data_IF_412809177615
#
_entry.id   IF_412809177615
#
_cell.length_a   1.000
_cell.length_b   1.000
_cell.length_c   1.000
_cell.angle_alpha   90.00
_cell.angle_beta   90.00
_cell.angle_gamma   90.00
#
_symmetry.space_group_name_H-M   'P 1'
#
loop_
_entity.id
_entity.type
_entity.pdbx_description
1 polymer ?
#
# COMPACT_ATOMS: atom_id res chain seq x y z
N UNK A 1 -10.63 45.43 3.17
CA UNK A 1 -10.32 45.58 1.51
C UNK A 1 -10.98 44.50 0.86
N UNK A 2 -12.75 44.91 0.29
CA UNK A 2 -13.56 44.47 -0.17
C UNK A 2 -12.88 43.68 -1.61
N UNK A 3 -12.66 42.10 -1.59
CA UNK A 3 -12.16 41.00 -3.05
C UNK A 3 -13.16 41.38 -3.76
N UNK A 4 -13.40 41.29 -4.67
CA UNK A 4 -13.42 41.39 -6.27
C UNK A 4 -14.43 40.21 -5.91
N UNK A 5 -15.47 39.90 -6.74
CA UNK A 5 -16.33 38.84 -7.13
C UNK A 5 -15.16 37.21 -7.46
N UNK A 6 -14.40 37.82 -8.08
CA UNK A 6 -13.57 36.84 -9.08
C UNK A 6 -12.63 36.56 -7.59
N UNK A 7 -12.18 37.10 -7.76
CA UNK A 7 -11.10 36.88 -6.24
C UNK A 7 -11.74 36.01 -5.13
N UNK A 8 -12.74 36.16 -4.86
CA UNK A 8 -13.54 35.76 -4.09
C UNK A 8 -14.17 33.58 -4.49
N UNK A 9 -14.29 34.17 -5.97
CA UNK A 9 -13.89 32.29 -6.06
C UNK A 9 -12.63 31.75 -6.15
N UNK A 10 -11.40 32.17 -6.73
CA UNK A 10 -10.28 31.88 -6.55
C UNK A 10 -9.64 31.45 -5.30
N UNK A 11 -10.21 32.11 -3.96
CA UNK A 11 -9.76 31.88 -2.93
C UNK A 11 -10.30 30.33 -2.33
N UNK A 12 -11.75 30.91 -2.62
CA UNK A 12 -12.97 29.22 -2.23
C UNK A 12 -12.32 28.49 -3.01
N UNK A 13 -12.11 28.20 -4.05
CA UNK A 13 -11.36 27.61 -5.03
C UNK A 13 -9.97 26.76 -4.22
N UNK A 14 -9.36 27.48 -4.37
CA UNK A 14 -7.87 27.15 -3.53
C UNK A 14 -8.54 26.69 -2.16
N UNK A 15 -8.94 27.16 -1.46
CA UNK A 15 -9.13 26.20 -0.08
C UNK A 15 -9.59 24.70 -0.41
N UNK A 16 -10.77 24.72 -1.34
CA UNK A 16 -11.01 23.01 -1.34
C UNK A 16 -10.10 22.78 -2.19
N UNK A 17 -9.55 23.04 -2.78
CA UNK A 17 -8.48 22.04 -3.64
C UNK A 17 -7.27 21.73 -2.47
N UNK A 18 -7.04 22.76 -1.59
CA UNK A 18 -6.28 22.63 -0.87
C UNK A 18 -6.34 21.16 0.17
N UNK A 19 -7.39 21.67 0.73
CA UNK A 19 -8.09 20.76 1.52
C UNK A 19 -8.24 19.23 0.78
N UNK A 20 -8.72 18.73 -0.26
CA UNK A 20 -8.51 17.76 -0.87
C UNK A 20 -7.25 17.27 -1.00
N UNK A 21 -6.35 18.46 -1.21
CA UNK A 21 -4.79 17.35 -1.23
C UNK A 21 -4.12 16.73 -0.03
N UNK A 22 -4.83 17.51 1.18
CA UNK A 22 -4.48 17.37 2.12
C UNK A 22 -5.09 16.24 2.74
N UNK A 23 -6.18 15.54 2.25
CA UNK A 23 -7.11 14.55 2.60
C UNK A 23 -6.15 13.41 1.40
N UNK A 24 -5.74 13.40 0.21
CA UNK A 24 -5.09 13.10 -0.65
C UNK A 24 -4.06 12.45 0.12
N UNK A 25 -3.04 13.57 0.99
CA UNK A 25 -1.88 12.86 1.53
C UNK A 25 -1.61 12.42 2.73
N UNK A 26 -2.88 12.29 3.34
CA UNK A 26 -3.24 11.83 4.75
C UNK A 26 -4.08 9.87 4.17
N UNK A 27 -4.38 9.78 2.91
CA UNK A 27 -4.82 8.87 2.54
C UNK A 27 -3.61 7.95 2.10
N UNK A 28 -2.53 8.60 1.14
CA UNK A 28 -0.84 8.16 0.60
C UNK A 28 -0.13 7.42 1.90
N UNK A 29 -0.04 8.52 2.62
CA UNK A 29 0.63 8.24 3.89
C UNK A 29 0.34 6.87 4.58
N UNK A 30 -1.16 6.93 5.15
CA UNK A 30 -1.65 5.20 5.56
C UNK A 30 -1.63 4.81 4.98
N UNK A 31 -1.68 4.59 3.87
CA UNK A 31 -1.41 3.46 2.18
C UNK A 31 0.05 2.99 2.18
N UNK A 32 1.25 3.95 2.24
CA UNK A 32 2.33 3.87 2.44
C UNK A 32 2.91 2.62 4.17
N UNK A 33 2.69 3.83 4.97
CA UNK A 33 2.64 2.88 5.95
C UNK A 33 2.23 1.67 6.31
N UNK A 34 0.71 1.41 5.58
CA UNK A 34 -0.01 0.03 5.83
C UNK A 34 0.71 -0.80 5.18
N UNK A 35 1.05 -0.43 3.79
CA UNK A 35 1.69 -1.48 3.14
C UNK A 35 3.56 -2.17 3.20
N UNK A 36 4.51 -0.84 4.23
CA UNK A 36 5.44 -0.74 4.70
C UNK A 36 5.48 -2.03 5.63
N UNK A 37 4.40 -1.81 6.96
CA UNK A 37 4.23 -2.50 7.83
C UNK A 37 4.13 -3.81 7.24
N UNK A 38 3.28 -4.64 6.59
CA UNK A 38 3.02 -5.68 6.22
C UNK A 38 4.27 -6.81 5.73
N UNK A 39 5.04 -5.76 5.00
CA UNK A 39 5.84 -6.32 3.65
C UNK A 39 7.33 -6.79 5.14
N UNK A 40 7.68 -5.85 6.05
CA UNK A 40 8.35 -6.02 6.94
C UNK A 40 8.01 -7.28 8.07
N UNK A 41 6.83 -7.49 8.50
CA UNK A 41 6.02 -8.56 8.87
C UNK A 41 5.75 -10.16 8.13
N UNK A 42 6.10 -10.21 7.07
CA UNK A 42 6.27 -11.40 6.48
C UNK A 42 7.68 -10.94 5.33
N UNK A 43 8.66 -10.71 6.03
CA UNK A 43 9.74 -10.36 5.41
C UNK A 43 10.35 -11.67 5.15
N UNK A 44 10.89 -12.70 6.45
CA UNK A 44 10.69 -13.56 6.14
C UNK A 44 10.64 -14.74 4.53
N UNK A 45 9.28 -14.94 4.51
CA UNK A 45 8.48 -15.62 3.75
C UNK A 45 8.59 -14.83 2.27
N UNK A 46 8.58 -13.42 2.00
CA UNK A 46 8.80 -12.72 1.28
C UNK A 46 10.26 -12.38 0.90
N UNK A 47 11.46 -13.19 1.14
CA UNK A 47 12.98 -12.94 0.73
C UNK A 47 13.19 -11.63 1.03
N UNK A 48 12.48 -10.92 2.24
CA UNK A 48 13.67 -9.88 2.50
C UNK A 48 13.63 -8.55 1.86
N UNK A 49 12.84 -8.59 0.60
CA UNK A 49 13.17 -7.68 -0.07
C UNK A 49 11.89 -6.18 -0.34
N UNK A 50 12.05 -4.98 0.60
CA UNK A 50 10.94 -4.27 0.55
C UNK A 50 11.08 -3.47 -0.75
N UNK A 51 10.32 -3.16 -1.47
CA UNK A 51 9.90 -2.43 -2.66
C UNK A 51 10.08 -0.92 -1.94
N UNK A 52 10.96 -0.27 -2.83
CA UNK A 52 11.08 1.01 -2.99
C UNK A 52 9.75 2.05 -2.78
N UNK A 53 8.79 1.26 -4.21
CA UNK A 53 7.50 2.07 -3.86
C UNK A 53 7.08 2.65 -2.02
N UNK A 54 7.18 2.07 -1.65
CA UNK A 54 6.38 1.94 -0.23
C UNK A 54 7.23 3.11 0.46
N UNK A 55 8.40 3.22 0.82
CA UNK A 55 9.11 4.29 1.44
C UNK A 55 9.01 5.71 0.61
N UNK A 56 8.98 5.75 -0.49
CA UNK A 56 8.95 6.82 -1.23
C UNK A 56 7.49 7.42 -1.13
N UNK A 57 6.79 6.39 -0.85
CA UNK A 57 4.83 6.93 -1.28
C UNK A 57 4.82 6.99 0.21
N UNK A 58 5.47 6.95 0.92
CA UNK A 58 5.45 7.51 2.43
C UNK A 58 6.06 9.20 2.22
N UNK A 59 6.96 9.37 1.78
CA UNK A 59 7.72 10.37 2.13
C UNK A 59 6.83 11.62 0.60
N UNK A 60 6.36 11.10 -0.46
CA UNK A 60 5.33 11.80 -1.20
C UNK A 60 4.16 12.44 -0.11
N UNK A 61 3.72 11.43 0.55
CA UNK A 61 2.62 11.76 1.55
C UNK A 61 2.95 12.63 2.36
N UNK A 62 3.91 12.76 3.06
CA UNK A 62 4.50 13.30 3.70
C UNK A 62 4.40 14.64 3.92
N UNK A 63 5.69 15.11 2.15
CA UNK A 63 5.73 16.35 1.74
C UNK A 63 4.40 17.08 1.04
N UNK A 64 3.10 16.13 0.68
CA UNK A 64 1.86 16.68 0.52
C UNK A 64 1.29 17.46 1.45
N UNK A 65 1.02 16.99 3.14
CA UNK A 65 0.96 17.01 3.49
C UNK A 65 1.56 18.58 4.14
N UNK A 66 2.75 19.00 4.34
CA UNK A 66 3.56 20.25 4.36
C UNK A 66 3.12 21.11 3.70
N UNK A 67 2.93 20.60 2.24
CA UNK A 67 2.65 21.39 1.04
C UNK A 67 1.32 22.20 1.41
N UNK A 68 0.44 21.17 1.98
CA UNK A 68 -0.97 22.10 2.53
C UNK A 68 -1.00 23.15 3.57
N UNK A 69 -0.27 22.82 4.15
CA UNK A 69 0.56 23.98 6.01
C UNK A 69 0.57 25.13 4.98
N UNK A 70 1.33 24.42 4.20
CA UNK A 70 1.94 26.09 3.44
C UNK A 70 1.12 26.46 2.60
N UNK A 71 -0.26 25.49 2.11
CA UNK A 71 -1.11 26.50 1.39
C UNK A 71 -1.78 27.18 2.00
N UNK A 72 -2.31 26.52 3.16
CA UNK A 72 -3.09 27.21 4.36
C UNK A 72 -2.68 28.73 4.71
N UNK A 73 -1.07 28.48 5.03
CA UNK A 73 -0.49 29.91 5.35
C UNK A 73 -0.56 30.70 4.04
N UNK A 74 -0.50 30.45 3.01
CA UNK A 74 -0.49 31.24 1.68
C UNK A 74 -1.68 31.76 1.69
N UNK A 75 -2.77 31.92 2.18
CA UNK A 75 -4.40 32.05 2.30
C UNK A 75 -4.47 33.37 3.19
N UNK A 76 -3.28 33.08 4.87
CA UNK A 76 -3.55 34.22 5.60
C UNK A 76 -2.46 35.14 5.07
N UNK A 77 -1.30 34.79 4.40
CA UNK A 77 -0.39 35.29 4.05
C UNK A 77 0.23 35.40 2.76
N UNK A 78 -1.04 36.27 1.97
CA UNK A 78 -0.64 36.83 0.27
C UNK A 78 0.59 36.87 -0.17
N UNK A 79 1.67 36.31 -0.08
CA UNK A 79 3.13 36.33 -0.57
C UNK A 79 3.16 35.29 -2.15
N UNK A 80 2.97 35.95 -3.26
CA UNK A 80 2.97 35.30 -4.35
C UNK A 80 4.61 33.95 -3.91
N UNK A 81 5.12 34.40 -3.72
CA UNK A 81 6.40 33.40 -3.45
C UNK A 81 5.52 31.99 -3.03
N UNK A 82 4.84 32.30 -1.23
CA UNK A 82 4.50 31.39 -0.60
C UNK A 82 3.54 30.18 -1.64
N UNK A 83 2.67 31.11 -1.99
CA UNK A 83 1.69 30.14 -3.25
C UNK A 83 2.62 29.50 -4.58
N UNK A 84 3.54 29.72 -5.08
CA UNK A 84 4.04 29.73 -5.99
C UNK A 84 5.11 28.18 -5.77
N UNK A 85 5.32 28.68 -4.19
CA UNK A 85 6.08 27.57 -3.76
C UNK A 85 5.07 26.39 -3.23
N UNK A 86 3.87 26.68 -2.73
CA UNK A 86 3.24 25.35 -3.13
C UNK A 86 3.00 24.65 -4.03
N UNK A 87 2.63 25.30 -5.49
CA UNK A 87 1.89 25.06 -6.64
C UNK A 87 3.01 24.15 -6.88
N UNK A 88 4.57 24.50 -7.00
CA UNK A 88 5.58 23.51 -7.32
C UNK A 88 5.97 22.41 -6.47
N UNK A 89 5.31 22.54 -5.07
CA UNK A 89 5.68 20.76 -4.48
C UNK A 89 4.61 20.10 -4.71
N UNK A 90 3.19 20.45 -5.00
CA UNK A 90 1.91 20.03 -5.55
C UNK A 90 2.02 18.97 -6.53
N UNK A 91 3.33 20.06 -7.62
CA UNK A 91 2.98 19.72 -9.14
C UNK A 91 4.29 18.38 -9.01
N UNK A 92 5.56 18.62 -8.45
CA UNK A 92 6.19 17.31 -7.88
C UNK A 92 6.22 16.62 -7.56
N UNK A 93 4.72 16.54 -6.72
CA UNK A 93 3.92 15.69 -5.65
C UNK A 93 3.26 14.43 -6.89
N UNK A 94 3.11 15.17 -7.74
CA UNK A 94 1.79 14.46 -8.87
C UNK A 94 2.61 14.04 -9.63
N UNK A 95 3.90 14.26 -10.05
CA UNK A 95 4.40 13.71 -11.06
C UNK A 95 4.89 12.41 -10.50
N UNK A 96 5.59 12.15 -9.15
CA UNK A 96 6.32 11.38 -8.22
C UNK A 96 5.11 10.58 -7.93
N UNK A 97 3.54 10.73 -7.88
CA UNK A 97 2.75 10.06 -7.66
C UNK A 97 2.51 8.69 -9.58
N UNK A 98 2.15 9.57 -10.32
CA UNK A 98 1.95 9.44 -11.49
C UNK A 98 2.93 8.04 -12.05
N UNK A 99 4.51 8.29 -12.15
CA UNK A 99 6.00 7.77 -12.09
C UNK A 99 5.50 6.10 -11.36
N UNK A 100 4.88 6.64 -10.17
CA UNK A 100 5.06 5.15 -9.13
C UNK A 100 3.15 4.41 -9.52
N UNK A 101 2.46 4.99 -9.84
CA UNK A 101 1.14 4.22 -10.37
C UNK A 101 1.61 3.45 -11.87
N UNK A 102 2.35 4.56 -12.14
CA UNK A 102 2.78 3.49 -13.81
C UNK A 102 3.76 2.40 -13.30
N UNK A 103 4.73 2.67 -12.85
CA UNK A 103 5.51 1.50 -12.58
C UNK A 103 4.55 0.02 -11.80
N UNK A 104 4.06 0.57 -10.74
CA UNK A 104 2.77 -0.45 -10.36
C UNK A 104 2.05 -0.99 -10.96
N UNK A 105 1.19 -0.65 -12.22
CA UNK A 105 0.98 -1.32 -13.25
C UNK A 105 2.06 -2.04 -14.11
N UNK A 106 2.90 -1.51 -14.40
CA UNK A 106 3.51 -2.39 -15.59
C UNK A 106 4.08 -3.75 -14.83
N UNK A 107 4.80 -3.39 -13.76
CA UNK A 107 5.06 -4.66 -12.64
C UNK A 107 3.91 -5.24 -12.08
N UNK A 108 3.18 -5.26 -11.94
CA UNK A 108 1.50 -6.34 -11.38
C UNK A 108 1.91 -7.14 -11.20
N UNK A 109 2.28 -8.48 -12.82
CA UNK A 109 2.35 -9.29 -12.96
C UNK A 109 3.53 -10.11 -12.40
N UNK A 110 4.65 -9.13 -12.87
CA UNK A 110 5.60 -9.88 -12.34
C UNK A 110 5.83 -9.77 -10.60
N UNK A 111 5.29 -8.65 -9.89
CA UNK A 111 5.19 -8.49 -8.49
C UNK A 111 4.25 -9.51 -7.57
N UNK A 112 3.43 -10.24 -8.52
CA UNK A 112 2.64 -11.50 -8.97
C UNK A 112 3.25 -12.62 -8.42
N UNK A 113 4.03 -12.97 -9.36
CA UNK A 113 4.62 -14.31 -10.02
C UNK A 113 5.95 -14.48 -9.08
N UNK A 114 6.37 -13.39 -8.29
CA UNK A 114 7.72 -13.07 -7.36
C UNK A 114 7.12 -13.85 -5.97
N UNK A 115 5.83 -12.75 -5.35
CA UNK A 115 5.37 -13.26 -4.07
C UNK A 115 5.04 -14.89 -4.19
N UNK A 116 4.42 -15.04 -5.32
CA UNK A 116 3.57 -16.79 -5.29
C UNK A 116 4.88 -17.67 -5.33
N UNK A 117 5.62 -17.41 -5.90
CA UNK A 117 7.16 -17.97 -6.20
C UNK A 117 7.94 -17.83 -4.94
N UNK A 118 7.95 -16.95 -3.72
CA UNK A 118 7.82 -17.06 -2.41
C UNK A 118 7.32 -17.44 -1.43
N UNK A 119 6.01 -17.29 -1.49
CA UNK A 119 5.04 -17.89 -0.86
C UNK A 119 5.03 -19.61 -0.88
N UNK A 120 5.29 -20.17 -2.06
CA UNK A 120 5.39 -21.53 -2.50
C UNK A 120 6.72 -22.18 -2.03
N UNK A 121 7.75 -21.22 -2.07
CA UNK A 121 9.01 -22.21 -1.33
C UNK A 121 8.64 -21.69 0.65
N UNK A 122 8.16 -20.82 0.99
CA UNK A 122 7.61 -20.84 2.52
C UNK A 122 7.15 -22.08 2.76
N UNK A 123 5.58 -22.42 1.80
CA UNK A 123 5.04 -23.67 1.92
C UNK A 123 5.98 -24.86 1.97
N UNK A 124 6.67 -25.05 0.67
CA UNK A 124 7.86 -26.78 0.56
C UNK A 124 8.15 -26.59 2.64
N UNK A 125 9.33 -25.32 2.75
CA UNK A 125 9.52 -25.33 3.85
C UNK A 125 8.97 -24.82 5.51
N UNK A 126 7.59 -25.30 5.04
CA UNK A 126 6.51 -25.15 6.84
C UNK A 126 6.97 -26.34 7.39
N UNK A 127 7.03 -27.56 7.45
CA UNK A 127 7.22 -28.43 7.98
C UNK A 127 8.84 -28.75 8.83
N UNK A 128 10.06 -27.89 8.45
CA UNK A 128 11.22 -27.93 8.33
C UNK A 128 11.81 -26.78 8.90
N UNK A 129 11.23 -25.84 9.05
CA UNK A 129 11.54 -24.33 9.17
C UNK A 129 10.39 -23.46 10.12
N UNK A 130 10.78 -23.62 11.46
CA UNK A 130 9.76 -23.01 12.17
C UNK A 130 9.50 -21.14 11.90
N UNK A 131 10.44 -20.83 11.26
CA UNK A 131 10.10 -19.53 10.73
C UNK A 131 8.92 -19.30 9.78
N UNK A 132 9.44 -20.07 8.84
CA UNK A 132 8.08 -20.03 7.77
C UNK A 132 6.87 -20.96 8.13
N UNK A 133 6.84 -21.74 9.08
CA UNK A 133 5.31 -22.11 9.98
C UNK A 133 4.65 -20.94 10.36
N UNK A 134 5.80 -20.27 11.63
CA UNK A 134 5.24 -18.77 12.41
C UNK A 134 4.70 -17.92 11.44
N UNK A 135 5.49 -17.33 10.39
CA UNK A 135 4.77 -16.21 9.55
C UNK A 135 3.70 -16.55 8.31
N UNK A 136 3.83 -17.90 8.20
CA UNK A 136 3.14 -18.68 7.02
C UNK A 136 1.71 -18.77 8.09
N UNK A 137 1.73 -19.48 9.14
CA UNK A 137 0.29 -19.57 10.25
C UNK A 137 -0.37 -18.00 10.19
N UNK A 138 0.70 -17.06 10.71
CA UNK A 138 -0.14 -15.65 10.59
C UNK A 138 -0.25 -15.12 9.32
N UNK A 139 0.25 -15.16 8.07
CA UNK A 139 -0.26 -14.83 7.03
C UNK A 139 -2.04 -16.03 6.93
N UNK A 140 -2.27 -16.49 7.24
CA UNK A 140 -3.36 -17.65 6.35
C UNK A 140 -4.20 -17.32 7.18
N UNK A 141 -3.71 -16.93 8.87
CA UNK A 141 -5.28 -16.55 9.59
C UNK A 141 -5.60 -15.35 9.53
N UNK A 142 -4.58 -14.37 9.46
CA UNK A 142 -4.99 -12.93 8.85
C UNK A 142 -5.61 -12.80 7.55
N UNK A 143 -5.40 -13.40 6.70
CA UNK A 143 -6.03 -13.17 5.08
C UNK A 143 -7.19 -14.31 4.65
N UNK A 144 -7.30 -15.57 5.57
CA UNK A 144 -8.18 -16.13 5.46
C UNK A 144 -7.95 -17.19 4.20
N UNK A 145 -6.84 -17.32 4.05
CA UNK A 145 -6.04 -17.97 2.80
C UNK A 145 -5.51 -19.30 2.93
N UNK A 146 -5.22 -20.24 2.27
CA UNK A 146 -4.21 -21.31 2.51
C UNK A 146 -3.47 -22.05 1.02
N UNK A 147 -2.23 -22.00 1.42
CA UNK A 147 -1.15 -22.36 0.26
C UNK A 147 -0.47 -21.11 0.25
N UNK A 148 0.11 -21.18 -0.89
CA UNK A 148 0.75 -20.19 -1.92
C UNK A 148 -0.27 -19.71 -2.89
N UNK A 149 -0.86 -21.08 -3.67
CA UNK A 149 -2.19 -21.02 -5.11
C UNK A 149 -2.94 -22.08 -4.00
N UNK A 150 -2.88 -22.47 -3.80
CA UNK A 150 -4.13 -23.67 -3.33
C UNK A 150 -3.38 -24.41 -1.74
N UNK A 151 -4.16 -24.91 -1.11
CA UNK A 151 -4.41 -26.00 0.02
C UNK A 151 -2.92 -26.87 -0.36
N UNK A 152 -3.27 -27.85 -1.30
CA UNK A 152 -2.66 -28.57 -2.00
C UNK A 152 -1.12 -28.29 -1.85
N UNK A 153 -1.01 -27.45 -1.75
CA UNK A 153 0.73 -27.20 -2.13
C UNK A 153 1.61 -27.30 -0.31
N UNK A 154 0.89 -27.70 0.22
CA UNK A 154 1.49 -28.44 1.40
C UNK A 154 2.00 -30.09 0.91
N UNK A 155 2.94 -30.69 1.01
CA UNK A 155 3.39 -31.80 0.55
C UNK A 155 2.00 -32.86 1.21
N UNK A 156 1.86 -33.90 -0.16
CA UNK A 156 0.56 -34.82 -0.14
C UNK A 156 1.03 -35.81 0.91
N UNK A 157 2.46 -35.67 1.75
CA UNK A 157 2.86 -36.72 2.94
C UNK A 157 1.96 -35.85 4.37
N UNK A 158 1.73 -35.27 4.18
CA UNK A 158 0.91 -34.94 5.46
C UNK A 158 -0.56 -34.78 5.75
N UNK A 159 -1.13 -34.90 4.34
CA UNK A 159 -2.24 -35.18 4.11
C UNK A 159 -3.47 -34.56 4.55
N UNK A 160 -3.40 -33.05 5.63
CA UNK A 160 -4.29 -32.56 6.01
C UNK A 160 -3.06 -31.01 6.24
N UNK A 161 -3.93 -30.09 5.53
CA UNK A 161 -3.12 -28.93 5.91
C UNK A 161 -3.53 -28.06 7.22
N UNK A 162 -2.09 -27.06 7.80
CA UNK A 162 -2.02 -26.72 8.89
C UNK A 162 -3.38 -26.24 9.25
N UNK A 163 -3.38 -26.18 10.69
CA UNK A 163 -5.01 -25.61 11.42
C UNK A 163 -4.95 -23.99 11.18
N UNK A 164 -4.20 -23.47 10.67
CA UNK A 164 -4.26 -21.82 10.54
C UNK A 164 -4.76 -21.81 8.88
N UNK A 165 -5.22 -22.67 8.08
CA UNK A 165 -5.92 -23.12 7.23
C UNK A 165 -7.34 -23.53 7.69
N UNK A 166 -7.44 -24.07 8.38
CA UNK A 166 -9.09 -24.09 8.87
C UNK A 166 -10.29 -23.16 10.10
N UNK A 167 -11.43 -22.96 9.19
CA UNK A 167 -11.88 -22.42 10.15
C UNK A 167 -13.10 -23.79 10.80
N UNK A 168 -12.78 -24.45 11.97
CA UNK A 168 -13.38 -25.63 11.87
C UNK A 168 -12.90 -26.78 11.26
N UNK A 169 -13.88 -27.23 10.85
CA UNK A 169 -13.14 -28.45 9.60
C UNK A 169 -13.20 -28.14 8.58
N UNK A 170 -13.57 -26.67 7.74
CA UNK A 170 -13.69 -26.09 6.56
C UNK A 170 -12.01 -25.68 6.43
N UNK A 171 -11.68 -25.87 5.17
CA UNK A 171 -10.27 -25.54 4.56
C UNK A 171 -11.07 -23.84 3.86
N UNK A 172 -10.25 -22.63 4.16
CA UNK A 172 -10.25 -21.69 3.62
C UNK A 172 -10.47 -22.24 1.91
N UNK A 173 -11.34 -21.55 1.00
CA UNK A 173 -11.50 -22.17 -0.19
C UNK A 173 -11.18 -21.71 -1.36
N UNK A 174 -10.98 -22.48 -2.66
CA UNK A 174 -10.00 -21.88 -3.45
C UNK A 174 -10.31 -19.96 -4.27
N UNK A 175 -11.06 -19.45 -3.39
CA UNK A 175 -11.21 -17.91 -4.02
C UNK A 175 -10.41 -17.16 -3.10
N UNK A 176 -9.47 -17.26 -2.48
CA UNK A 176 -8.55 -16.44 -1.43
C UNK A 176 -7.32 -16.64 -2.22
N UNK A 177 -7.24 -16.90 -3.21
CA UNK A 177 -5.72 -16.53 -4.11
C UNK A 177 -5.12 -14.98 -3.79
N UNK A 178 -6.27 -14.12 -4.12
CA UNK A 178 -5.68 -12.37 -4.24
C UNK A 178 -6.00 -12.07 -2.47
N UNK A 179 -6.13 -12.73 -1.58
CA UNK A 179 -6.38 -12.14 -0.23
C UNK A 179 -4.49 -12.37 0.27
N UNK A 180 -4.00 -13.86 0.01
CA UNK A 180 -2.55 -14.27 0.35
C UNK A 180 -1.78 -13.08 -0.16
N UNK A 181 -2.28 -12.42 -1.76
CA UNK A 181 -1.55 -11.78 -2.21
C UNK A 181 -1.43 -10.20 -2.37
N UNK A 182 -2.56 -9.92 -1.24
CA UNK A 182 -2.58 -8.24 -1.14
C UNK A 182 -1.71 -7.51 -0.59
N UNK A 183 -0.44 -8.27 -1.00
CA UNK A 183 0.91 -7.54 -0.66
C UNK A 183 1.28 -6.16 -2.04
N UNK A 184 0.31 -6.37 -3.09
CA UNK A 184 0.51 -5.16 -3.80
C UNK A 184 -0.35 -3.95 -3.52
N UNK A 185 0.34 -2.97 -3.53
CA UNK A 185 -0.04 -1.71 -3.98
C UNK A 185 -1.22 -1.38 -4.32
N UNK A 186 -1.59 -1.57 -5.75
CA UNK A 186 -2.89 -1.79 -6.37
C UNK A 186 -4.31 -2.53 -5.66
N UNK A 187 -3.72 -3.74 -5.36
CA UNK A 187 -4.60 -4.80 -4.66
C UNK A 187 -5.30 -4.08 -3.31
N UNK A 188 -4.76 -2.87 -2.69
CA UNK A 188 -4.58 -2.23 -1.56
C UNK A 188 -5.22 -1.07 -1.85
N UNK A 189 -4.66 -0.34 -2.76
CA UNK A 189 -5.49 0.76 -3.43
C UNK A 189 -7.27 0.61 -3.47
N UNK A 190 -8.02 -0.71 -4.54
CA UNK A 190 -8.52 -0.61 -5.08
C UNK A 190 -10.00 -1.66 -4.28
N UNK A 191 -9.41 -1.34 -2.71
CA UNK A 191 -10.18 -2.10 -2.04
C UNK A 191 -11.12 -1.35 -1.02
N UNK A 192 -10.69 0.65 -1.26
CA UNK A 192 -11.39 1.38 -0.28
C UNK A 192 -12.45 1.79 -1.50
#
# INVERSE_FOLDING_TARGET
MELTLSQQFWTKLFFLLNSLFGIFGIVLLAFGIKGYDILVKFNIILQGTIPVIFPITIFLGCFLLLSTLIGFIGLWKPKQFIVIMHIAIVFIAVLGEICIASITISSIDQFHSTVNSSLLQAVKGYYSNKLYEEQMDRLQSRYMCCGATSYRDYDKAHSIPPFSCLTGYLVYSRVSYSKCEQLNYISILTRF
#
